data_IF_366324041213
#
_entry.id   IF_366324041213
#
_cell.length_a   1.000
_cell.length_b   1.000
_cell.length_c   1.000
_cell.angle_alpha   90.00
_cell.angle_beta   90.00
_cell.angle_gamma   90.00
#
_symmetry.space_group_name_H-M   'P 1'
#
loop_
_entity.id
_entity.type
_entity.pdbx_description
1 polymer ?
#
# COMPACT_ATOMS: atom_id res chain seq x y z
N UNK A 1 -5.30 1.97 14.28
CA UNK A 1 -4.90 0.80 13.63
C UNK A 1 -5.50 -0.32 13.43
N UNK A 2 -6.22 -0.96 14.26
CA UNK A 2 -6.96 -2.02 14.23
C UNK A 2 -8.40 -2.04 13.39
N UNK A 3 -8.93 -2.19 12.58
CA UNK A 3 -10.70 -1.95 12.81
C UNK A 3 -11.48 -1.97 13.77
N UNK A 4 -12.50 -1.43 13.71
CA UNK A 4 -13.47 -1.16 15.10
C UNK A 4 -13.93 -2.55 14.83
N UNK A 5 -13.99 -3.75 16.17
CA UNK A 5 -14.66 -5.04 16.00
C UNK A 5 -13.19 -5.72 15.49
N UNK A 6 -12.75 -5.93 15.51
CA UNK A 6 -11.34 -6.54 15.57
C UNK A 6 -10.35 -6.93 16.67
N UNK A 7 -10.93 -8.16 16.90
CA UNK A 7 -9.74 -9.06 18.49
C UNK A 7 -8.83 -9.59 18.58
N UNK A 8 -7.85 -8.50 18.87
CA UNK A 8 -6.30 -8.82 18.91
C UNK A 8 -6.01 -10.02 19.63
N UNK A 9 -5.47 -11.04 19.17
CA UNK A 9 -5.02 -12.28 19.63
C UNK A 9 -3.82 -12.28 20.37
N UNK A 10 -3.77 -12.99 21.80
CA UNK A 10 -2.54 -12.60 22.76
C UNK A 10 -1.19 -13.15 21.85
N UNK A 11 -0.97 -14.09 20.34
CA UNK A 11 0.24 -13.77 19.81
C UNK A 11 0.11 -12.66 19.02
N UNK A 12 -0.71 -12.45 18.41
CA UNK A 12 -0.32 -11.05 17.70
C UNK A 12 0.21 -9.95 18.59
N UNK A 13 -0.37 -9.74 19.90
CA UNK A 13 0.34 -8.76 20.68
C UNK A 13 1.85 -9.73 20.99
N UNK A 14 1.53 -10.45 21.58
CA UNK A 14 3.49 -10.64 21.98
C UNK A 14 4.32 -10.43 20.82
N UNK A 15 3.68 -11.23 19.38
CA UNK A 15 4.81 -10.32 18.24
C UNK A 15 4.98 -9.08 17.83
N UNK A 16 4.17 -8.37 18.17
CA UNK A 16 4.15 -6.77 18.24
C UNK A 16 5.17 -6.19 19.65
N UNK A 17 4.75 -6.95 20.47
CA UNK A 17 5.77 -6.29 21.88
C UNK A 17 7.01 -6.78 21.13
N UNK A 18 7.16 -8.23 20.49
CA UNK A 18 8.66 -8.97 20.60
C UNK A 18 9.57 -7.83 19.60
N UNK A 19 8.38 -7.40 18.30
CA UNK A 19 9.00 -6.38 17.10
C UNK A 19 9.13 -5.55 17.57
N UNK A 20 8.36 -4.79 18.61
CA UNK A 20 8.56 -3.45 19.25
C UNK A 20 10.29 -3.30 20.15
N UNK A 21 10.49 -4.85 21.25
CA UNK A 21 11.81 -4.89 21.40
C UNK A 21 12.80 -4.64 21.71
N UNK A 22 12.67 -5.59 20.12
CA UNK A 22 14.17 -5.44 19.19
C UNK A 22 14.58 -4.15 18.90
N UNK A 23 13.55 -2.75 18.83
CA UNK A 23 13.98 -1.45 18.60
C UNK A 23 13.80 -0.70 19.68
N UNK A 24 15.18 0.08 19.72
CA UNK A 24 14.80 1.07 20.82
C UNK A 24 14.08 2.60 20.23
N UNK A 25 13.30 3.16 20.70
CA UNK A 25 13.00 4.56 20.07
C UNK A 25 14.04 5.48 19.28
N UNK A 26 15.32 5.22 19.88
CA UNK A 26 16.36 6.44 18.90
C UNK A 26 16.05 5.48 17.12
N UNK A 27 16.38 4.05 17.27
CA UNK A 27 16.00 3.47 16.13
C UNK A 27 14.45 4.32 15.06
N UNK A 28 13.48 4.08 15.96
CA UNK A 28 12.36 4.56 15.10
C UNK A 28 12.32 6.23 14.93
N UNK A 29 13.35 7.16 15.56
CA UNK A 29 13.42 8.45 15.20
C UNK A 29 14.63 8.36 14.15
N UNK A 30 15.57 7.67 13.79
CA UNK A 30 16.44 7.57 12.93
C UNK A 30 16.07 7.05 11.97
N UNK A 31 14.76 5.82 11.51
CA UNK A 31 14.43 5.85 10.38
C UNK A 31 13.02 6.85 9.64
N UNK A 32 12.12 7.44 10.92
CA UNK A 32 11.58 8.30 10.43
C UNK A 32 12.22 9.73 9.91
N UNK A 33 13.63 9.86 10.92
CA UNK A 33 14.19 11.51 10.22
C UNK A 33 15.26 10.57 8.26
N UNK A 34 15.49 9.36 8.48
CA UNK A 34 15.65 8.93 7.33
C UNK A 34 14.53 9.09 6.24
N UNK A 35 13.59 8.42 5.99
CA UNK A 35 12.26 8.69 5.34
C UNK A 35 12.38 10.12 4.71
N UNK A 36 12.51 11.16 6.15
CA UNK A 36 11.67 12.57 5.31
C UNK A 36 13.12 13.24 4.73
N UNK A 37 14.43 12.98 5.27
CA UNK A 37 15.39 13.40 4.49
C UNK A 37 15.24 12.54 3.04
N UNK A 38 14.97 11.08 2.76
CA UNK A 38 14.92 10.59 1.86
C UNK A 38 13.91 11.22 0.95
N UNK A 39 12.82 11.38 1.42
CA UNK A 39 11.63 12.46 0.76
C UNK A 39 11.53 13.43 -0.05
N UNK A 40 12.43 14.40 0.79
CA UNK A 40 12.89 15.86 0.48
C UNK A 40 14.40 15.63 -0.46
N UNK A 41 14.77 14.81 -0.72
CA UNK A 41 16.69 14.56 -1.41
C UNK A 41 15.62 14.17 -2.53
N UNK A 42 14.83 13.40 -2.59
CA UNK A 42 14.23 12.68 -3.88
C UNK A 42 12.99 13.11 -4.62
N UNK A 43 12.43 14.06 -3.92
CA UNK A 43 11.06 14.98 -3.82
C UNK A 43 9.97 14.20 -4.95
N UNK A 44 9.89 14.41 -5.70
CA UNK A 44 9.01 14.51 -7.21
C UNK A 44 9.01 12.40 -7.67
N UNK A 45 9.92 12.38 -7.58
CA UNK A 45 9.91 11.09 -8.16
C UNK A 45 9.79 9.88 -7.07
N UNK A 46 9.52 10.09 -5.56
CA UNK A 46 8.66 9.29 -4.91
C UNK A 46 7.23 9.58 -5.16
N UNK A 47 6.60 10.32 -5.94
CA UNK A 47 5.42 10.80 -6.32
C UNK A 47 4.12 9.45 -7.06
N UNK A 48 3.88 8.60 -6.27
CA UNK A 48 2.87 7.73 -6.96
C UNK A 48 2.47 8.14 -8.14
N UNK A 49 1.66 9.30 -7.98
CA UNK A 49 1.25 10.13 -9.09
C UNK A 49 1.96 9.73 -10.60
N UNK A 50 3.45 10.75 -10.40
CA UNK A 50 4.17 10.40 -11.72
C UNK A 50 4.42 9.03 -12.29
N UNK A 51 4.88 8.11 -10.88
CA UNK A 51 5.03 7.26 -11.46
C UNK A 51 3.76 6.34 -12.44
N UNK A 52 2.35 6.43 -11.95
CA UNK A 52 1.37 5.97 -12.27
C UNK A 52 1.29 6.49 -13.63
N UNK A 53 1.65 7.96 -14.04
CA UNK A 53 1.26 8.44 -15.28
C UNK A 53 2.67 8.40 -16.23
N UNK A 54 3.53 8.25 -15.79
CA UNK A 54 4.87 7.36 -16.38
C UNK A 54 4.66 6.24 -16.91
N UNK A 55 3.89 4.96 -16.85
CA UNK A 55 4.18 3.71 -16.58
C UNK A 55 2.88 3.28 -16.79
N UNK A 56 1.62 4.09 -16.51
CA UNK A 56 0.51 3.19 -16.68
C UNK A 56 0.19 2.68 -18.09
N UNK A 57 0.64 3.05 -19.08
CA UNK A 57 0.79 2.14 -21.04
C UNK A 57 1.37 1.22 -20.84
N UNK A 58 2.70 0.64 -19.67
CA UNK A 58 3.26 -0.41 -19.67
C UNK A 58 2.96 -1.33 -18.66
N UNK A 59 2.59 -0.87 -17.81
CA UNK A 59 2.13 -1.78 -16.25
C UNK A 59 0.64 -1.60 -15.95
N UNK A 60 -0.09 -2.46 -15.35
CA UNK A 60 -1.25 -2.62 -14.94
C UNK A 60 -0.70 -2.02 -13.53
N UNK A 61 -1.77 -0.78 -12.43
CA UNK A 61 -1.47 -0.59 -11.52
C UNK A 61 -2.88 -0.42 -10.59
N UNK A 62 -2.73 -0.89 -9.42
CA UNK A 62 -3.78 -0.96 -8.43
C UNK A 62 -3.26 -0.64 -7.24
N UNK A 63 -4.08 -0.23 -6.74
CA UNK A 63 -3.88 0.59 -5.30
C UNK A 63 -4.99 0.00 -4.52
N UNK A 64 -4.77 -0.68 -3.74
CA UNK A 64 -5.34 -1.31 -2.47
C UNK A 64 -5.36 -0.48 -1.08
N UNK A 65 -6.70 -0.36 -0.60
CA UNK A 65 -5.97 0.40 1.30
C UNK A 65 -7.40 -0.03 1.95
N UNK A 66 -7.26 0.37 3.35
CA UNK A 66 -8.40 -0.05 4.17
C UNK A 66 -9.39 1.38 4.31
N UNK A 67 -10.84 0.56 4.51
CA UNK A 67 -11.56 1.64 4.45
C UNK A 67 -12.00 2.14 5.71
N UNK A 68 -11.45 1.78 6.61
CA UNK A 68 -11.80 1.50 8.73
C UNK A 68 -10.51 2.43 8.95
N UNK A 69 -9.48 2.45 7.87
CA UNK A 69 -8.53 3.47 8.59
C UNK A 69 -8.25 4.53 8.16
N UNK A 70 -8.75 5.50 9.01
CA UNK A 70 -8.76 7.13 8.28
C UNK A 70 -7.77 7.83 7.87
N UNK A 71 -6.21 7.16 7.95
CA UNK A 71 -5.12 8.00 7.13
C UNK A 71 -5.38 7.55 5.38
N UNK A 72 -5.50 6.12 5.32
CA UNK A 72 -5.61 5.08 4.28
C UNK A 72 -6.78 5.55 3.38
N UNK A 73 -7.54 5.78 4.32
CA UNK A 73 -9.21 6.30 3.36
C UNK A 73 -8.92 7.46 2.40
N UNK A 74 -8.91 8.36 3.67
CA UNK A 74 -8.25 9.53 2.92
C UNK A 74 -7.24 9.46 1.60
N UNK A 75 -6.15 8.73 1.71
CA UNK A 75 -5.11 8.83 0.35
C UNK A 75 -5.75 8.37 -0.67
N UNK A 76 -6.92 7.04 -0.66
CA UNK A 76 -7.69 6.55 -1.52
C UNK A 76 -8.44 7.72 -1.97
N UNK A 77 -8.95 8.26 -1.49
CA UNK A 77 -9.90 9.16 -2.25
C UNK A 77 -9.66 10.32 -2.72
N UNK A 78 -8.45 10.42 -2.47
CA UNK A 78 -7.39 11.49 -3.28
C UNK A 78 -6.82 10.58 -4.37
N UNK A 79 -6.20 9.82 -4.43
CA UNK A 79 -6.27 8.20 -5.36
C UNK A 79 -7.20 8.65 -6.21
N UNK A 80 -8.21 8.33 -5.74
CA UNK A 80 -9.66 8.18 -6.93
C UNK A 80 -9.97 9.49 -7.28
N UNK A 81 -9.71 10.85 -6.93
CA UNK A 81 -10.14 11.96 -7.07
C UNK A 81 -9.10 12.74 -8.51
N UNK A 82 -8.09 12.14 -8.12
CA UNK A 82 -7.15 12.64 -9.23
C UNK A 82 -6.62 11.75 -10.59
N UNK A 83 -6.43 10.42 -10.18
CA UNK A 83 -5.69 9.36 -10.94
C UNK A 83 -6.75 8.34 -11.25
N UNK A 84 -8.01 7.86 -10.82
CA UNK A 84 -9.22 7.41 -10.59
C UNK A 84 -10.18 7.53 -12.60
N UNK A 85 -9.91 9.07 -13.20
CA UNK A 85 -10.23 9.23 -14.34
C UNK A 85 -9.17 9.06 -15.22
N UNK A 86 -7.84 8.74 -15.16
CA UNK A 86 -6.84 8.58 -15.95
C UNK A 86 -6.60 7.07 -15.59
N UNK A 87 -7.36 6.13 -15.61
CA UNK A 87 -7.45 5.02 -15.25
C UNK A 87 -6.86 4.26 -14.32
N UNK A 88 -6.20 4.50 -13.02
CA UNK A 88 -5.98 3.95 -12.11
C UNK A 88 -7.05 3.32 -11.18
N UNK A 89 -7.29 1.88 -11.24
CA UNK A 89 -7.95 1.27 -10.76
C UNK A 89 -7.79 1.19 -9.05
N UNK A 90 -8.80 1.33 -7.99
CA UNK A 90 -8.63 1.33 -7.15
C UNK A 90 -9.69 0.43 -6.54
N UNK A 91 -8.85 -0.38 -5.09
CA UNK A 91 -9.32 -1.43 -4.52
C UNK A 91 -9.77 -1.37 -3.17
N UNK A 92 -11.00 -1.10 -2.68
CA UNK A 92 -11.22 -0.76 -1.07
C UNK A 92 -10.93 -2.23 -0.58
N UNK A 93 -10.21 -2.48 0.63
CA UNK A 93 -10.30 -3.50 1.52
C UNK A 93 -11.19 -3.05 3.04
N UNK A 94 -11.81 -4.64 3.30
CA UNK A 94 -12.32 -4.21 4.41
C UNK A 94 -11.16 -4.24 5.53
N UNK A 95 -11.48 -3.71 6.66
CA UNK A 95 -11.06 -3.48 7.87
C UNK A 95 -9.92 -2.77 8.02
N UNK A 96 -8.70 -2.80 9.20
CA UNK A 96 -8.00 -0.99 9.67
C UNK A 96 -6.60 -1.71 8.75
N UNK A 97 -5.50 -1.02 9.48
CA UNK A 97 -4.42 -0.88 8.83
C UNK A 97 -3.72 -1.57 8.48
N UNK A 98 -3.64 -2.92 9.12
CA UNK A 98 -3.00 -3.80 9.42
C UNK A 98 -4.23 -5.31 8.82
N UNK A 99 -4.25 -5.00 7.20
CA UNK A 99 -4.66 -5.89 6.74
C UNK A 99 -4.67 -7.12 6.05
N UNK A 100 -3.33 -7.59 6.57
CA UNK A 100 -2.51 -8.96 6.28
C UNK A 100 -3.20 -9.37 7.34
N UNK A 101 -3.19 -8.97 8.69
CA UNK A 101 -3.90 -9.63 9.63
C UNK A 101 -5.04 -9.46 9.91
N UNK A 102 -6.05 -9.09 9.32
CA UNK A 102 -7.27 -8.83 9.51
C UNK A 102 -8.33 -9.42 8.51
N UNK A 103 -7.95 -9.40 7.02
CA UNK A 103 -8.51 -9.47 5.95
C UNK A 103 -7.64 -10.55 5.46
N UNK A 104 -6.82 -11.41 5.40
CA UNK A 104 -5.78 -12.24 4.46
C UNK A 104 -6.48 -12.82 3.18
N UNK A 105 -7.68 -12.95 3.16
CA UNK A 105 -8.25 -13.11 2.17
C UNK A 105 -8.44 -12.47 1.24
N UNK A 106 -9.35 -11.02 1.87
CA UNK A 106 -9.35 -10.35 0.75
C UNK A 106 -8.48 -9.68 0.39
N UNK A 107 -7.13 -9.58 0.95
CA UNK A 107 -5.70 -9.12 0.12
C UNK A 107 -5.52 -10.07 -0.75
N UNK A 108 -5.53 -11.34 -0.45
CA UNK A 108 -4.97 -12.91 -1.33
C UNK A 108 -6.06 -12.38 -2.91
N UNK A 109 -7.27 -12.25 -2.61
CA UNK A 109 -8.26 -12.11 -3.72
C UNK A 109 -7.73 -11.21 -4.58
N UNK A 110 -7.44 -10.30 -4.33
CA UNK A 110 -6.65 -8.53 -5.01
C UNK A 110 -5.40 -8.65 -5.77
N UNK A 111 -4.62 -9.72 -4.93
CA UNK A 111 -3.00 -10.25 -5.88
C UNK A 111 -3.66 -11.03 -6.82
N UNK A 112 -4.13 -11.67 -6.62
CA UNK A 112 -4.73 -12.94 -7.78
C UNK A 112 -5.24 -12.11 -8.46
N UNK A 113 -6.50 -11.29 -8.35
CA UNK A 113 -7.09 -10.79 -9.32
C UNK A 113 -5.31 -9.62 -10.39
N UNK A 114 -4.69 -9.47 -9.39
CA UNK A 114 -3.59 -8.66 -10.22
C UNK A 114 -2.97 -9.15 -11.14
N UNK A 115 -2.62 -10.54 -10.78
CA UNK A 115 -1.58 -11.24 -11.51
C UNK A 115 -2.41 -11.67 -12.28
N UNK A 116 -3.80 -11.87 -12.62
CA UNK A 116 -4.19 -11.88 -13.62
C UNK A 116 -5.00 -10.71 -15.34
N UNK A 117 -4.14 -9.55 -14.49
CA UNK A 117 -4.10 -8.48 -15.25
C UNK A 117 -3.14 -8.41 -15.92
N UNK A 118 -1.60 -9.31 -15.21
CA UNK A 118 -0.47 -9.02 -15.99
C UNK A 118 -0.54 -10.23 -16.42
N UNK A 119 -0.87 -11.05 -17.09
CA UNK A 119 -1.20 -12.33 -17.90
C UNK A 119 -1.66 -11.80 -19.11
N UNK A 120 -2.66 -10.67 -18.84
CA UNK A 120 -3.10 -10.26 -20.13
C UNK A 120 -2.34 -9.06 -20.82
N UNK A 121 -1.02 -8.73 -20.19
CA UNK A 121 -0.16 -7.43 -20.47
C UNK A 121 0.84 -8.11 -21.71
N UNK A 122 0.27 -7.47 -23.27
CA UNK A 122 1.22 -8.16 -24.50
C UNK A 122 2.62 -8.29 -23.96
N UNK A 123 3.30 -9.21 -24.16
CA UNK A 123 4.71 -9.54 -24.44
C UNK A 123 5.42 -8.21 -24.52
N UNK A 124 5.10 -7.58 -25.73
CA UNK A 124 6.09 -6.31 -25.93
C UNK A 124 5.79 -4.98 -25.45
N UNK A 125 5.67 -5.07 -24.19
CA UNK A 125 5.59 -3.65 -23.50
C UNK A 125 6.59 -4.53 -22.33
N UNK A 126 6.82 -5.50 -21.69
CA UNK A 126 7.74 -6.24 -20.66
C UNK A 126 9.36 -6.21 -21.60
N UNK A 127 9.69 -6.33 -22.94
CA UNK A 127 10.53 -6.17 -23.93
C UNK A 127 10.99 -5.05 -24.21
N UNK A 128 10.67 -3.94 -24.09
CA UNK A 128 11.28 -2.80 -24.41
C UNK A 128 12.53 -2.22 -23.55
N UNK A 129 13.47 -2.60 -23.92
CA UNK A 129 15.09 -2.28 -23.51
C UNK A 129 15.52 -1.89 -22.23
#
# INVERSE_FOLDING_TARGET
MWSKGYHVTDAELRELHNAMDRHDGLFYLAAAAGFVADHKAQGERLDFGRLFLAYRDRFPFVVGGSDEDPFEHRQIDLAQERLGKLGLQIERLPGGHLTTNEQPEALAALIAKFERMLVNVPNRAIRGR
#
